data_IF_771962319646
#
_entry.id   IF_771962319646
#
_cell.length_a   1.000
_cell.length_b   1.000
_cell.length_c   1.000
_cell.angle_alpha   90.00
_cell.angle_beta   90.00
_cell.angle_gamma   90.00
#
_symmetry.space_group_name_H-M   'P 1'
#
loop_
_entity.id
_entity.type
_entity.pdbx_description
1 polymer ?
#
# COMPACT_ATOMS: atom_id res chain seq x y z
N UNK A 1 6.30 -3.54 28.61
CA UNK A 1 5.77 -4.93 27.62
C UNK A 1 5.53 -4.40 26.34
N UNK A 2 5.06 -3.16 26.40
CA UNK A 2 4.57 -2.96 24.97
C UNK A 2 5.78 -2.52 23.93
N UNK A 3 6.83 -2.43 23.98
CA UNK A 3 8.18 -2.06 23.43
C UNK A 3 8.49 -3.54 22.27
N UNK A 4 8.47 -4.43 22.93
CA UNK A 4 9.23 -5.33 22.27
C UNK A 4 8.04 -5.58 21.41
N UNK A 5 6.55 -5.39 20.89
CA UNK A 5 5.79 -5.74 20.41
C UNK A 5 5.55 -5.19 19.27
N UNK A 6 6.17 -3.67 18.93
CA UNK A 6 6.07 -2.21 17.79
C UNK A 6 7.19 -2.53 16.82
N UNK A 7 8.65 -3.61 17.26
CA UNK A 7 9.36 -3.83 16.44
C UNK A 7 8.98 -4.96 15.14
N UNK A 8 8.21 -5.36 15.33
CA UNK A 8 7.60 -6.37 14.11
C UNK A 8 6.16 -6.01 13.73
N UNK A 9 5.63 -4.84 14.20
CA UNK A 9 4.56 -4.30 13.50
C UNK A 9 4.72 -4.24 11.97
N UNK A 10 3.39 -5.39 11.20
CA UNK A 10 3.51 -4.76 9.94
C UNK A 10 2.18 -3.75 9.25
N UNK A 11 2.54 -3.32 8.92
CA UNK A 11 1.88 -2.13 7.86
C UNK A 11 1.42 -2.42 6.26
N UNK A 12 0.41 -2.49 6.12
CA UNK A 12 0.01 -2.08 4.76
C UNK A 12 -0.43 -1.25 4.16
N UNK A 13 0.74 -0.98 2.85
CA UNK A 13 0.59 0.39 2.45
C UNK A 13 0.20 0.26 1.00
N UNK A 14 -0.29 1.42 0.25
CA UNK A 14 -0.82 1.86 -0.45
C UNK A 14 -1.27 2.92 -0.77
N UNK A 15 -1.21 3.27 -2.45
CA UNK A 15 -1.20 4.83 -2.85
C UNK A 15 -1.81 4.73 -4.48
N UNK A 16 -2.54 6.13 -3.92
CA UNK A 16 -3.41 6.35 -5.50
C UNK A 16 -3.41 7.63 -6.40
N UNK A 17 -3.41 7.54 -7.59
CA UNK A 17 -3.05 8.49 -8.25
C UNK A 17 -4.48 8.44 -9.46
N UNK A 18 -4.37 9.82 -9.92
CA UNK A 18 -5.60 9.65 -11.06
C UNK A 18 -4.65 9.53 -12.20
N UNK A 19 -5.30 8.17 -13.01
CA UNK A 19 -4.53 7.61 -14.31
C UNK A 19 -4.50 8.43 -15.63
N UNK A 20 -3.31 8.47 -16.25
CA UNK A 20 -2.99 8.96 -17.41
C UNK A 20 -2.94 8.20 -18.41
N UNK A 21 -3.41 8.28 -19.80
CA UNK A 21 -3.03 7.45 -21.03
C UNK A 21 -2.04 7.88 -21.44
N UNK A 22 -1.30 9.11 -21.58
CA UNK A 22 -0.05 9.78 -21.32
C UNK A 22 0.85 9.48 -21.03
N UNK A 23 2.10 8.52 -21.26
CA UNK A 23 2.94 7.96 -20.38
C UNK A 23 4.23 9.26 -20.12
N UNK A 24 3.83 10.20 -21.07
CA UNK A 24 4.75 11.58 -20.58
C UNK A 24 4.09 12.26 -19.24
N UNK A 25 2.82 12.05 -19.40
CA UNK A 25 1.49 12.62 -17.74
C UNK A 25 2.03 11.81 -16.70
N UNK A 26 2.91 12.19 -15.65
CA UNK A 26 3.03 11.53 -14.22
C UNK A 26 1.76 12.36 -13.58
N UNK A 27 0.83 11.79 -12.82
CA UNK A 27 -0.16 12.43 -11.87
C UNK A 27 0.73 12.24 -10.44
N UNK A 28 0.44 13.44 -9.79
CA UNK A 28 0.89 13.64 -8.24
C UNK A 28 0.04 12.13 -7.25
N UNK A 29 1.24 11.43 -6.58
CA UNK A 29 0.00 10.81 -5.53
C UNK A 29 -1.40 11.62 -5.09
N UNK A 30 -2.51 11.28 -5.15
CA UNK A 30 -3.92 12.05 -4.39
C UNK A 30 -3.69 11.49 -3.22
N UNK A 31 -3.54 9.74 -2.90
CA UNK A 31 -4.12 9.31 -1.72
C UNK A 31 -2.86 8.62 -1.03
N UNK A 32 -2.78 8.08 0.30
CA UNK A 32 -2.16 7.43 0.57
C UNK A 32 -2.99 6.49 1.73
N UNK A 33 -3.17 5.60 2.00
CA UNK A 33 -3.29 4.32 2.89
C UNK A 33 -2.45 3.43 3.34
N UNK A 34 -3.07 3.21 4.91
CA UNK A 34 -2.52 2.56 5.31
C UNK A 34 -3.25 2.05 6.62
N UNK A 35 -3.16 0.37 5.94
CA UNK A 35 -3.53 -0.73 7.34
C UNK A 35 -2.94 -1.21 8.51
N UNK A 36 -3.44 -0.79 9.26
CA UNK A 36 -3.11 -1.54 10.75
C UNK A 36 -3.97 -2.82 11.73
N UNK A 37 -3.77 -3.39 12.13
CA UNK A 37 -4.36 -4.73 12.96
C UNK A 37 -6.18 -4.36 11.80
N UNK A 38 -6.88 -3.18 12.73
CA UNK A 38 -8.51 -3.35 11.84
C UNK A 38 -9.25 -2.18 11.65
N UNK A 39 -8.07 -1.09 11.24
CA UNK A 39 -8.28 0.32 11.20
C UNK A 39 -7.41 0.45 9.29
N UNK A 40 -7.69 1.34 8.62
CA UNK A 40 -7.48 1.57 7.58
C UNK A 40 -7.49 3.02 7.71
N UNK A 41 -6.92 3.82 7.85
CA UNK A 41 -6.43 4.95 7.29
C UNK A 41 -5.93 5.25 5.77
N UNK A 42 -7.23 6.66 5.55
CA UNK A 42 -6.82 6.99 4.14
C UNK A 42 -6.43 8.65 4.09
N UNK A 43 -5.59 8.94 3.82
CA UNK A 43 -5.15 9.94 3.90
C UNK A 43 -4.83 11.09 2.54
N UNK A 44 -5.71 12.15 2.26
CA UNK A 44 -5.49 12.48 0.75
C UNK A 44 -4.35 13.65 1.03
N UNK A 45 -3.36 12.90 0.35
CA UNK A 45 -1.88 14.21 0.17
C UNK A 45 -2.84 15.31 -0.54
N UNK A 46 -3.00 14.77 -1.67
CA UNK A 46 -3.57 16.28 -2.83
C UNK A 46 -3.79 17.46 -2.34
N UNK A 47 -5.34 17.26 -0.95
CA UNK A 47 -5.68 18.26 -0.26
C UNK A 47 -5.26 18.21 1.09
N UNK A 48 -4.14 18.01 1.67
CA UNK A 48 -3.93 18.47 2.71
C UNK A 48 -2.80 19.72 2.85
N UNK A 49 -2.90 20.36 3.37
CA UNK A 49 -2.73 21.89 3.61
C UNK A 49 -0.95 22.02 3.97
N UNK A 50 -0.72 20.85 5.20
CA UNK A 50 0.78 19.81 4.75
C UNK A 50 0.17 18.35 5.70
N UNK A 51 1.26 17.73 5.82
CA UNK A 51 1.16 16.24 6.33
C UNK A 51 1.75 16.32 7.90
N UNK A 52 0.71 15.74 8.73
CA UNK A 52 1.29 15.94 9.75
C UNK A 52 2.13 14.81 10.40
N UNK A 53 3.25 15.88 11.31
CA UNK A 53 4.38 15.53 11.45
C UNK A 53 4.41 14.05 12.18
N UNK A 54 3.05 13.27 12.79
CA UNK A 54 3.06 12.61 13.33
C UNK A 54 2.93 11.46 12.42
N UNK A 55 2.65 11.22 11.08
CA UNK A 55 2.40 10.67 10.14
C UNK A 55 3.79 10.20 9.62
N UNK A 56 4.30 11.83 9.10
CA UNK A 56 5.53 11.73 8.77
C UNK A 56 6.64 10.30 9.99
N UNK A 57 6.63 10.73 11.06
CA UNK A 57 7.37 9.80 12.09
C UNK A 57 6.73 8.63 12.20
N UNK A 58 5.34 8.42 12.10
CA UNK A 58 5.10 7.11 11.75
C UNK A 58 5.54 5.77 10.60
N UNK A 59 5.68 6.55 9.41
CA UNK A 59 6.39 6.29 8.28
C UNK A 59 7.95 5.99 8.17
N UNK A 60 8.45 6.64 9.14
CA UNK A 60 9.94 6.96 9.12
C UNK A 60 10.30 5.77 10.48
N UNK A 61 9.18 5.06 11.31
CA UNK A 61 9.15 4.79 12.37
C UNK A 61 9.85 2.90 12.00
N UNK A 62 10.32 1.91 12.91
CA UNK A 62 10.76 0.59 12.41
C UNK A 62 10.08 -0.31 12.28
N UNK A 63 9.04 0.24 11.77
CA UNK A 63 8.00 -0.91 11.78
C UNK A 63 8.42 -1.65 10.15
N UNK A 64 7.74 -2.63 10.05
CA UNK A 64 7.64 -3.01 8.38
C UNK A 64 6.31 -2.67 7.17
N UNK A 65 6.35 -2.05 6.52
CA UNK A 65 5.64 -1.40 5.34
C UNK A 65 5.28 -2.69 4.34
N UNK A 66 4.35 -3.22 3.97
CA UNK A 66 4.09 -3.84 2.97
C UNK A 66 3.05 -3.73 1.86
N UNK A 67 3.73 -3.88 0.64
CA UNK A 67 2.44 -3.55 -0.47
C UNK A 67 3.04 -4.36 -1.67
N UNK A 68 2.31 -4.39 -2.80
CA UNK A 68 2.72 -4.92 -4.34
C UNK A 68 3.74 -3.72 -4.99
N UNK A 69 5.06 -3.88 -5.29
CA UNK A 69 5.43 -2.99 -5.98
C UNK A 69 5.81 -1.67 -5.09
N UNK A 70 6.07 -2.17 -3.55
CA UNK A 70 6.54 -0.84 -2.59
C UNK A 70 7.41 -0.27 -3.02
N UNK A 71 8.34 -0.08 -3.67
CA UNK A 71 9.91 0.03 -4.09
C UNK A 71 9.34 1.65 -4.79
N UNK A 72 8.64 1.45 -5.87
CA UNK A 72 8.00 2.38 -6.63
C UNK A 72 7.08 3.17 -6.28
N UNK A 73 6.54 2.64 -5.46
CA UNK A 73 5.09 3.92 -4.84
C UNK A 73 5.94 4.74 -3.33
N UNK A 74 7.34 4.28 -2.86
CA UNK A 74 7.75 5.12 -1.55
C UNK A 74 8.85 5.61 -2.55
N UNK A 75 8.84 5.62 -3.63
CA UNK A 75 9.73 6.64 -4.86
C UNK A 75 8.91 7.50 -5.39
N UNK A 76 7.69 7.42 -5.37
CA UNK A 76 6.80 8.10 -6.05
C UNK A 76 6.25 9.31 -5.04
N UNK A 77 5.84 8.59 -3.60
CA UNK A 77 5.87 9.67 -2.63
C UNK A 77 6.68 10.44 -2.33
N UNK A 78 8.03 10.42 -2.31
CA UNK A 78 9.19 11.45 -2.13
C UNK A 78 9.52 12.09 -3.41
N UNK A 79 9.27 11.29 -4.36
CA UNK A 79 9.43 12.60 -5.66
C UNK A 79 8.22 13.16 -5.27
N UNK A 80 6.61 13.33 -5.10
CA UNK A 80 5.62 14.10 -4.80
C UNK A 80 5.28 14.95 -3.68
N UNK A 81 5.89 14.17 -2.83
CA UNK A 81 5.94 14.78 -1.26
C UNK A 81 6.76 15.08 -0.27
N UNK A 82 7.80 14.76 -0.83
CA UNK A 82 9.35 14.54 -0.15
C UNK A 82 8.72 13.80 1.14
N UNK A 83 7.83 12.49 1.27
CA UNK A 83 7.53 11.68 2.16
C UNK A 83 8.38 10.23 1.72
N UNK A 84 9.45 10.14 3.04
CA UNK A 84 10.05 9.04 2.85
C UNK A 84 9.12 7.77 3.62
N UNK A 85 9.44 6.62 3.71
CA UNK A 85 8.62 5.12 3.97
C UNK A 85 10.19 4.67 4.48
N UNK A 86 10.15 3.81 6.13
CA UNK A 86 11.41 3.24 5.87
C UNK A 86 10.91 1.47 5.90
N UNK A 87 11.65 0.90 6.27
CA UNK A 87 11.71 -0.76 5.79
C UNK A 87 10.56 -1.19 5.06
N UNK A 88 10.86 -0.81 4.17
CA UNK A 88 9.73 -1.50 3.30
C UNK A 88 9.73 -2.63 2.84
N UNK A 89 8.95 -4.05 2.77
CA UNK A 89 8.82 -5.64 1.93
C UNK A 89 8.25 -5.44 0.89
N UNK A 90 8.36 -5.55 -0.32
CA UNK A 90 7.84 -6.03 -1.52
C UNK A 90 7.27 -7.36 -1.02
N UNK A 91 5.91 -7.22 -1.31
CA UNK A 91 4.94 -8.83 -1.38
C UNK A 91 5.17 -9.54 -2.51
N UNK A 92 5.83 -9.36 -3.81
CA UNK A 92 5.91 -10.16 -4.58
C UNK A 92 7.39 -11.39 -4.37
N UNK A 93 8.07 -10.27 -4.01
CA UNK A 93 9.79 -10.78 -3.74
C UNK A 93 9.57 -11.98 -2.28
N UNK A 94 8.77 -11.48 -1.56
CA UNK A 94 8.48 -12.34 -0.37
C UNK A 94 7.86 -13.66 -1.02
N UNK A 95 6.75 -13.57 -1.40
CA UNK A 95 5.92 -14.70 -1.95
C UNK A 95 6.30 -15.33 -2.93
N UNK A 96 7.32 -14.87 -3.38
CA UNK A 96 8.22 -16.01 -4.59
C UNK A 96 9.21 -16.44 -3.08
N UNK A 97 9.93 -15.99 -2.24
CA UNK A 97 10.82 -16.67 -1.71
C UNK A 97 10.25 -17.40 -0.91
N UNK A 98 9.17 -17.06 -0.46
CA UNK A 98 8.65 -18.02 0.51
C UNK A 98 7.57 -18.92 0.55
N UNK A 99 7.07 -19.19 -0.72
CA UNK A 99 6.38 -20.50 -1.43
C UNK A 99 7.73 -21.18 -2.74
N UNK A 100 8.21 -20.61 -3.13
CA UNK A 100 9.76 -21.08 -3.86
C UNK A 100 8.86 -21.14 -5.37
N UNK A 101 8.03 -19.66 -5.80
CA UNK A 101 7.56 -20.02 -6.74
C UNK A 101 7.96 -18.16 -6.96
N UNK A 102 8.79 -18.34 -8.57
CA UNK A 102 9.76 -17.44 -9.29
C UNK A 102 8.26 -16.92 -9.84
N UNK A 103 7.51 -17.39 -10.60
CA UNK A 103 6.46 -16.75 -11.08
C UNK A 103 5.71 -15.23 -10.33
N UNK A 104 5.58 -15.87 -8.92
CA UNK A 104 4.79 -14.63 -8.12
C UNK A 104 5.56 -13.52 -8.37
N UNK A 105 6.76 -13.23 -8.69
CA UNK A 105 7.55 -11.86 -8.51
C UNK A 105 6.99 -10.77 -9.89
N UNK A 106 6.35 -11.27 -10.70
CA UNK A 106 5.08 -10.72 -11.59
C UNK A 106 4.35 -10.27 -11.28
N UNK A 107 3.46 -10.77 -10.35
CA UNK A 107 1.75 -11.23 -9.72
C UNK A 107 1.36 -9.79 -9.22
N UNK A 108 0.19 -9.27 -9.39
CA UNK A 108 -0.05 -8.25 -8.80
C UNK A 108 -1.17 -8.78 -7.47
N UNK A 109 -1.71 -7.93 -6.57
CA UNK A 109 -2.13 -8.13 -5.68
C UNK A 109 -3.46 -9.11 -5.60
N UNK A 110 -4.16 -8.83 -6.57
CA UNK A 110 -5.36 -9.75 -6.93
C UNK A 110 -4.70 -11.56 -6.43
N UNK A 111 -3.71 -11.75 -7.76
CA UNK A 111 -3.17 -12.94 -7.43
C UNK A 111 -1.97 -13.50 -6.36
N UNK A 112 -1.68 -12.65 -5.71
CA UNK A 112 -0.80 -13.04 -4.54
C UNK A 112 -1.87 -13.46 -3.69
N UNK A 113 -2.91 -12.49 -3.19
CA UNK A 113 -3.86 -12.78 -2.13
C UNK A 113 -4.44 -14.81 -2.80
N UNK A 114 -4.65 -14.81 -3.85
CA UNK A 114 -5.08 -16.07 -4.30
C UNK A 114 -4.29 -17.10 -3.79
N UNK A 115 -2.58 -16.78 -4.15
CA UNK A 115 -1.97 -17.81 -3.64
C UNK A 115 -1.26 -17.74 -2.52
N UNK A 116 -1.53 -17.07 -1.66
CA UNK A 116 -1.42 -16.68 -0.26
C UNK A 116 -2.66 -17.14 0.80
N UNK A 117 -3.80 -16.69 0.58
CA UNK A 117 -4.67 -16.62 1.33
C UNK A 117 -5.90 -17.47 1.02
N UNK A 118 -5.25 -18.11 -0.47
CA UNK A 118 -6.61 -18.54 -1.03
C UNK A 118 -7.72 -17.99 -1.40
N UNK A 119 -7.76 -16.65 -1.54
CA UNK A 119 -9.05 -16.02 -1.36
C UNK A 119 -9.08 -15.51 -3.43
N UNK A 120 -9.92 -15.71 -3.82
CA UNK A 120 -10.53 -14.95 -5.09
C UNK A 120 -10.96 -13.15 -4.47
N UNK A 121 -10.51 -12.31 -5.17
CA UNK A 121 -10.66 -10.77 -5.27
C UNK A 121 -10.78 -10.51 -6.18
N UNK A 122 -12.20 -9.37 -6.02
CA UNK A 122 -12.58 -8.47 -7.71
C UNK A 122 -12.43 -7.09 -7.09
N UNK A 123 -11.52 -6.78 -8.06
CA UNK A 123 -11.02 -5.47 -8.14
C UNK A 123 -11.29 -4.80 -9.67
N UNK A 124 -12.88 -3.99 -9.55
CA UNK A 124 -12.98 -3.53 -10.32
C UNK A 124 -12.35 -2.47 -11.33
N UNK A 125 -12.33 -2.82 -12.47
CA UNK A 125 -11.46 -1.67 -13.19
C UNK A 125 -11.72 -0.40 -13.35
N UNK A 126 -13.16 -0.22 -13.50
CA UNK A 126 -13.71 1.58 -13.48
C UNK A 126 -13.61 2.28 -12.23
N UNK A 127 -12.86 1.41 -11.10
CA UNK A 127 -12.77 1.62 -9.82
C UNK A 127 -11.20 2.11 -9.97
N UNK A 128 -10.11 1.32 -10.00
CA UNK A 128 -9.20 1.33 -10.40
C UNK A 128 -8.40 2.73 -11.43
N UNK A 129 -8.99 2.44 -12.53
CA UNK A 129 -9.58 4.11 -12.93
C UNK A 129 -9.71 5.14 -13.13
N UNK A 130 -10.43 5.21 -11.56
CA UNK A 130 -11.14 6.48 -11.57
C UNK A 130 -10.26 8.09 -11.33
N UNK A 131 -11.11 8.68 -11.27
CA UNK A 131 -10.61 10.35 -10.79
C UNK A 131 -10.28 10.21 -9.20
N UNK A 132 -8.86 9.68 -8.94
CA UNK A 132 -8.51 9.48 -7.09
C UNK A 132 -7.57 10.83 -7.10
N UNK A 133 -7.95 11.83 -7.77
CA UNK A 133 -7.45 13.23 -7.89
C UNK A 133 -8.97 14.65 -7.31
N UNK A 134 -10.17 13.08 -6.99
CA UNK A 134 -11.59 14.29 -6.73
C UNK A 134 -11.23 14.34 -5.07
N UNK A 135 -11.82 15.66 -4.49
CA UNK A 135 -11.85 16.05 -3.41
C UNK A 135 -12.43 15.05 -2.13
N UNK A 136 -13.43 14.53 -2.91
CA UNK A 136 -14.35 13.31 -2.27
C UNK A 136 -14.29 12.61 -2.86
N UNK A 137 -13.97 11.39 -2.07
CA UNK A 137 -13.84 10.08 -2.78
C UNK A 137 -15.29 9.22 -2.14
N UNK A 138 -15.34 8.83 -3.58
CA UNK A 138 -16.59 7.43 -4.08
C UNK A 138 -16.82 6.60 -2.47
N UNK A 139 -17.81 6.61 -1.90
CA UNK A 139 -18.03 4.98 -1.46
C UNK A 139 -16.98 3.77 -2.08
N UNK A 140 -17.15 3.48 -3.36
CA UNK A 140 -16.44 2.68 -3.98
C UNK A 140 -15.00 2.62 -3.85
N UNK A 141 -14.52 4.08 -3.82
CA UNK A 141 -12.99 4.27 -3.78
C UNK A 141 -12.28 3.80 -2.43
N UNK A 142 -13.12 4.67 -1.58
CA UNK A 142 -12.96 4.19 -0.21
C UNK A 142 -12.83 2.66 0.01
N UNK A 143 -13.89 1.95 -0.29
CA UNK A 143 -13.91 0.75 -0.56
C UNK A 143 -12.49 0.03 -0.84
N UNK A 144 -12.41 0.32 -1.94
CA UNK A 144 -11.13 -0.41 -2.79
C UNK A 144 -9.70 -0.15 -2.37
N UNK A 145 -9.66 1.26 -1.78
CA UNK A 145 -8.40 1.51 -0.97
C UNK A 145 -8.11 0.50 0.24
N UNK A 146 -9.47 0.64 0.86
CA UNK A 146 -9.28 0.43 2.10
C UNK A 146 -8.79 -1.58 2.03
N UNK A 147 -9.67 -1.82 0.77
CA UNK A 147 -9.42 -3.42 0.71
C UNK A 147 -7.77 -3.50 0.10
N UNK A 148 -7.27 -2.81 -0.56
CA UNK A 148 -6.11 -2.81 -1.01
C UNK A 148 -4.85 -3.05 -0.26
N UNK A 149 -4.90 -1.97 0.40
CA UNK A 149 -4.25 -1.79 2.09
C UNK A 149 -4.28 -2.88 3.15
N UNK A 150 -5.36 -3.59 3.23
CA UNK A 150 -5.84 -4.64 4.02
C UNK A 150 -5.30 -5.84 3.11
N UNK A 151 -5.06 -6.13 2.30
CA UNK A 151 -4.88 -7.53 1.73
C UNK A 151 -3.32 -7.33 1.77
N UNK A 152 -2.56 -6.28 0.69
CA UNK A 152 -0.82 -6.13 1.28
C UNK A 152 -1.00 -6.53 2.68
N UNK A 153 -1.54 -6.25 3.83
CA UNK A 153 -1.42 -6.20 5.19
C UNK A 153 -1.56 -7.81 5.31
N UNK A 154 -2.52 -8.37 5.25
CA UNK A 154 -2.95 -9.98 5.13
C UNK A 154 -2.04 -10.43 4.58
N UNK A 155 -1.43 -10.19 3.65
CA UNK A 155 -0.32 -11.08 2.91
C UNK A 155 1.04 -10.99 3.69
N UNK A 156 1.65 -9.82 3.94
CA UNK A 156 2.74 -9.65 4.38
C UNK A 156 2.40 -9.92 5.94
N UNK A 157 1.38 -10.30 6.77
CA UNK A 157 1.31 -11.22 8.08
C UNK A 157 1.53 -12.72 7.66
N UNK A 158 0.26 -13.03 6.92
CA UNK A 158 0.60 -14.26 6.61
C UNK A 158 2.44 -14.85 6.24
N UNK A 159 3.16 -13.96 5.44
CA UNK A 159 4.30 -14.74 4.91
C UNK A 159 5.30 -13.80 6.18
N UNK A 160 4.94 -13.73 7.46
CA UNK A 160 5.76 -13.33 8.35
C UNK A 160 6.66 -11.99 7.90
N UNK A 161 6.04 -11.61 7.28
CA UNK A 161 7.13 -10.08 6.91
C UNK A 161 7.52 -9.40 7.88
N UNK A 162 7.20 -9.61 9.10
CA UNK A 162 7.91 -8.10 9.94
C UNK A 162 8.69 -9.32 10.96
N UNK A 163 9.29 -10.30 11.22
CA UNK A 163 10.02 -11.08 11.54
C UNK A 163 11.93 -10.96 10.91
#
# INVERSE_FOLDING_TARGET
MHRRWLLHLVVGLDIEWHPSFNHYIQNVVANLQLYVGHHCLIFQLLYACHIPQSLLEFLSCDYTFVAVNIESDVEKLCEDHNVEVSNVVDLRNLAANELERGELRNTGLKGLARAVLGRGIEKPKRVTMSCWDNEWLTYDQVQYACVDAFLSFEIGRALNAGN
#
